data_IF_713754841108
#
_entry.id   IF_713754841108
#
_cell.length_a   1.000
_cell.length_b   1.000
_cell.length_c   1.000
_cell.angle_alpha   90.00
_cell.angle_beta   90.00
_cell.angle_gamma   90.00
#
_symmetry.space_group_name_H-M   'P 1'
#
loop_
_entity.id
_entity.type
_entity.pdbx_description
1 polymer ?
#
# COMPACT_ATOMS: atom_id res chain seq x y z
N UNK A 1 1.66 13.54 -19.54
CA UNK A 1 2.25 12.44 -19.85
C UNK A 1 2.47 12.27 -21.55
N UNK A 2 4.14 11.99 -22.08
CA UNK A 2 4.03 12.15 -23.24
C UNK A 2 3.07 10.99 -24.32
N UNK A 3 2.55 11.99 -25.47
CA UNK A 3 1.32 11.75 -25.86
C UNK A 3 1.76 9.85 -26.98
N UNK A 4 3.02 9.78 -26.94
CA UNK A 4 3.58 8.47 -27.50
C UNK A 4 3.45 7.02 -26.83
N UNK A 5 3.35 7.50 -25.31
CA UNK A 5 3.36 5.92 -24.70
C UNK A 5 2.29 6.54 -23.71
N UNK A 6 1.00 7.19 -23.96
CA UNK A 6 -0.29 7.33 -23.11
C UNK A 6 -1.37 6.31 -23.78
N UNK A 7 -1.49 5.23 -22.59
CA UNK A 7 -2.41 3.79 -23.39
C UNK A 7 -3.96 4.98 -23.60
N UNK A 8 -4.34 5.87 -22.87
CA UNK A 8 -5.71 6.42 -22.95
C UNK A 8 -5.74 6.83 -24.74
N UNK A 9 -4.61 7.89 -24.82
CA UNK A 9 -4.20 8.46 -26.28
C UNK A 9 -4.43 6.84 -27.43
N UNK A 10 -3.93 5.92 -27.14
CA UNK A 10 -3.60 4.75 -28.28
C UNK A 10 -4.78 4.30 -27.97
N UNK A 11 -5.76 4.32 -27.36
CA UNK A 11 -6.60 3.74 -27.26
C UNK A 11 -8.17 4.88 -28.31
N UNK A 12 -8.01 5.80 -28.08
CA UNK A 12 -8.99 6.96 -28.37
C UNK A 12 -8.35 7.28 -29.97
N UNK A 13 -7.03 6.75 -30.21
CA UNK A 13 -6.74 7.17 -31.77
C UNK A 13 -7.12 5.50 -32.16
N UNK A 14 -7.34 4.23 -31.74
CA UNK A 14 -7.75 3.48 -31.92
C UNK A 14 -8.79 3.08 -32.52
N UNK A 15 -9.94 3.79 -31.43
CA UNK A 15 -11.59 3.66 -31.70
C UNK A 15 -11.91 4.72 -32.73
N UNK A 16 -10.97 6.08 -33.16
CA UNK A 16 -11.36 6.86 -34.10
C UNK A 16 -11.09 6.21 -35.57
N UNK A 17 -10.04 5.78 -35.46
CA UNK A 17 -10.03 4.82 -36.50
C UNK A 17 -10.73 3.45 -37.24
N UNK A 18 -11.81 3.20 -36.25
CA UNK A 18 -12.23 2.09 -36.18
C UNK A 18 -14.29 2.42 -35.91
N UNK A 19 -14.46 3.74 -36.66
CA UNK A 19 -15.85 4.24 -36.06
C UNK A 19 -16.71 3.13 -36.87
N UNK A 20 -17.03 1.95 -36.83
CA UNK A 20 -17.84 0.84 -37.70
C UNK A 20 -17.85 -0.51 -35.91
N UNK A 21 -16.63 0.01 -35.47
CA UNK A 21 -16.95 -1.04 -34.13
C UNK A 21 -18.53 -1.11 -33.65
N UNK A 22 -19.02 -1.97 -33.35
CA UNK A 22 -20.05 -2.44 -33.20
C UNK A 22 -19.90 -2.93 -31.20
N UNK A 23 -21.13 -2.22 -30.40
CA UNK A 23 -21.18 -2.86 -28.62
C UNK A 23 -20.48 -4.34 -28.94
N UNK A 24 -19.45 -4.62 -28.45
CA UNK A 24 -18.87 -5.75 -27.78
C UNK A 24 -17.51 -6.05 -27.75
N UNK A 25 -17.39 -6.97 -28.65
CA UNK A 25 -15.45 -7.03 -28.30
C UNK A 25 -14.62 -5.78 -28.62
N UNK A 26 -13.83 -5.43 -27.74
CA UNK A 26 -13.02 -3.99 -28.11
C UNK A 26 -12.02 -4.12 -29.10
N UNK A 27 -11.51 -5.40 -29.32
CA UNK A 27 -10.63 -5.70 -30.57
C UNK A 27 -11.24 -7.09 -30.93
N UNK A 28 -11.87 -6.72 -32.25
CA UNK A 28 -12.89 -8.68 -32.51
C UNK A 28 -11.99 -8.79 -33.25
N UNK A 29 -12.21 -10.57 -33.33
CA UNK A 29 -11.60 -11.65 -33.52
C UNK A 29 -11.02 -12.75 -32.85
N UNK A 30 -10.76 -13.75 -33.58
CA UNK A 30 -10.45 -14.79 -32.33
C UNK A 30 -9.14 -14.86 -31.96
N UNK A 31 -8.81 -15.83 -31.16
CA UNK A 31 -7.30 -15.85 -30.67
C UNK A 31 -6.65 -14.57 -30.27
N UNK A 32 -7.23 -13.40 -29.53
CA UNK A 32 -6.51 -12.50 -29.25
C UNK A 32 -4.72 -12.42 -28.74
N UNK A 33 -4.29 -13.49 -28.26
CA UNK A 33 -2.76 -13.67 -27.95
C UNK A 33 -2.31 -14.36 -29.06
N UNK A 34 -2.20 -14.63 -29.80
CA UNK A 34 -1.97 -14.96 -31.22
C UNK A 34 -1.70 -14.02 -31.79
N UNK A 35 -2.72 -13.13 -31.97
CA UNK A 35 -2.61 -12.12 -33.01
C UNK A 35 -1.52 -11.15 -32.43
N UNK A 36 -2.03 -10.92 -30.84
CA UNK A 36 -1.35 -10.11 -30.37
C UNK A 36 0.21 -9.99 -30.70
N UNK A 37 0.42 -11.73 -30.18
CA UNK A 37 1.71 -11.89 -30.57
C UNK A 37 2.67 -11.74 -32.29
N UNK A 38 1.80 -11.87 -32.86
CA UNK A 38 2.15 -11.92 -34.19
C UNK A 38 2.63 -10.54 -34.54
N UNK A 39 1.44 -9.07 -34.14
CA UNK A 39 1.72 -7.96 -34.22
C UNK A 39 3.08 -7.65 -33.65
N UNK A 40 2.71 -8.15 -32.13
CA UNK A 40 4.58 -7.39 -31.50
C UNK A 40 5.53 -8.25 -32.30
N UNK A 41 5.74 -9.69 -32.75
CA UNK A 41 6.61 -9.92 -33.62
C UNK A 41 7.52 -9.26 -34.67
N UNK A 42 6.34 -8.62 -35.62
CA UNK A 42 6.39 -8.20 -36.98
C UNK A 42 7.11 -6.12 -36.48
N UNK A 43 7.16 -6.16 -35.30
CA UNK A 43 7.17 -4.43 -34.91
C UNK A 43 8.73 -4.91 -34.12
N UNK A 44 8.88 -5.78 -33.52
CA UNK A 44 10.12 -6.37 -32.76
C UNK A 44 11.03 -7.03 -34.39
N UNK A 45 11.11 -7.18 -34.80
CA UNK A 45 11.90 -7.52 -36.51
C UNK A 45 12.23 -6.49 -36.99
N UNK A 46 11.73 -5.68 -37.04
CA UNK A 46 11.75 -4.11 -37.49
C UNK A 46 13.19 -3.22 -36.37
N UNK A 47 12.93 -4.42 -34.84
CA UNK A 47 14.28 -3.33 -34.65
C UNK A 47 15.73 -4.48 -34.29
N UNK A 48 15.68 -5.80 -34.63
CA UNK A 48 16.14 -7.02 -34.71
C UNK A 48 16.02 -7.69 -33.28
N UNK A 49 14.82 -7.72 -33.18
CA UNK A 49 14.81 -8.40 -31.39
C UNK A 49 13.79 -9.58 -31.02
N UNK A 50 13.21 -9.95 -32.00
CA UNK A 50 11.76 -10.39 -32.24
C UNK A 50 12.46 -11.57 -31.97
N UNK A 51 13.04 -12.42 -31.71
CA UNK A 51 13.90 -13.74 -30.79
C UNK A 51 14.10 -13.50 -29.25
N UNK A 52 14.04 -12.59 -28.88
CA UNK A 52 14.32 -12.16 -27.86
C UNK A 52 13.48 -11.98 -26.68
N UNK A 53 12.12 -11.38 -27.12
CA UNK A 53 10.74 -10.76 -26.71
C UNK A 53 10.30 -11.13 -27.17
N UNK A 54 8.71 -11.92 -26.36
CA UNK A 54 7.51 -12.59 -26.91
C UNK A 54 6.22 -11.66 -25.75
N UNK A 55 5.21 -12.30 -25.96
CA UNK A 55 4.08 -11.52 -25.18
C UNK A 55 4.40 -12.32 -23.49
N UNK A 56 4.98 -12.93 -23.31
CA UNK A 56 5.78 -13.84 -22.02
C UNK A 56 6.32 -12.73 -21.30
N UNK A 57 7.40 -11.83 -22.25
CA UNK A 57 8.27 -10.77 -21.69
C UNK A 57 7.46 -9.84 -21.34
N UNK A 58 6.35 -8.94 -22.10
CA UNK A 58 5.56 -7.87 -21.75
C UNK A 58 5.25 -8.34 -20.13
N UNK A 59 4.36 -9.24 -19.75
CA UNK A 59 4.45 -9.64 -18.31
C UNK A 59 5.40 -9.67 -17.07
N UNK A 60 6.79 -10.22 -17.74
CA UNK A 60 7.84 -10.48 -16.66
C UNK A 60 8.48 -8.88 -16.91
N UNK A 61 8.43 -7.79 -17.92
CA UNK A 61 9.04 -6.63 -17.74
C UNK A 61 8.22 -5.31 -16.95
N UNK A 62 6.80 -5.81 -17.02
CA UNK A 62 5.50 -4.63 -15.56
C UNK A 62 6.12 -6.01 -14.34
N UNK A 63 6.10 -6.99 -14.16
CA UNK A 63 6.55 -7.64 -12.98
C UNK A 63 7.44 -7.40 -12.48
N UNK A 64 8.78 -6.42 -13.15
CA UNK A 64 10.01 -6.28 -12.79
C UNK A 64 9.73 -4.59 -12.86
N UNK A 65 9.12 -3.70 -13.91
CA UNK A 65 9.05 -2.37 -13.30
C UNK A 65 8.19 -2.07 -12.33
N UNK A 66 7.18 -2.74 -11.46
CA UNK A 66 6.66 -2.62 -10.02
C UNK A 66 7.61 -2.56 -9.09
N UNK A 67 8.72 -3.60 -8.95
CA UNK A 67 9.71 -3.21 -8.16
C UNK A 67 9.58 -3.73 -6.65
N UNK A 68 7.96 -4.67 -6.62
CA UNK A 68 6.88 -5.03 -5.57
C UNK A 68 7.26 -7.20 -5.18
N UNK A 69 8.20 -7.12 -4.45
CA UNK A 69 8.19 -8.39 -4.22
C UNK A 69 6.87 -8.99 -3.82
N UNK A 70 5.92 -8.17 -3.28
CA UNK A 70 4.32 -8.66 -2.97
C UNK A 70 3.79 -9.25 -4.42
N UNK A 71 4.11 -8.46 -5.40
CA UNK A 71 3.09 -8.44 -6.18
C UNK A 71 3.73 -9.03 -7.67
N UNK A 72 4.32 -9.98 -7.52
CA UNK A 72 4.67 -10.82 -8.60
C UNK A 72 3.57 -11.88 -8.90
N UNK A 73 2.23 -11.63 -8.52
CA UNK A 73 1.34 -12.49 -8.16
C UNK A 73 0.04 -11.73 -8.83
N UNK A 74 0.06 -10.85 -9.35
CA UNK A 74 -1.25 -10.23 -10.27
C UNK A 74 -0.85 -10.25 -11.73
N UNK A 75 0.54 -10.84 -12.09
CA UNK A 75 0.47 -11.42 -13.48
C UNK A 75 0.03 -13.06 -14.00
N UNK A 76 -0.51 -13.22 -13.60
CA UNK A 76 -1.54 -14.52 -13.75
C UNK A 76 -0.73 -15.57 -13.58
N UNK A 77 0.13 -15.73 -12.55
CA UNK A 77 0.80 -16.94 -11.98
C UNK A 77 0.18 -17.97 -10.97
N UNK A 78 -0.51 -19.06 -11.55
CA UNK A 78 -1.09 -19.92 -9.93
C UNK A 78 0.20 -20.31 -8.80
N UNK A 79 -0.61 -20.13 -7.74
CA UNK A 79 0.19 -20.57 -6.58
C UNK A 79 -0.56 -21.63 -5.97
N UNK A 80 -1.75 -21.71 -6.41
CA UNK A 80 -2.91 -22.55 -5.63
C UNK A 80 -3.53 -22.23 -4.63
N UNK A 81 -4.13 -22.99 -4.28
CA UNK A 81 -5.36 -22.07 -2.76
C UNK A 81 -4.74 -21.95 -1.76
N UNK A 82 -3.75 -21.49 -1.51
CA UNK A 82 -3.15 -20.32 -0.48
C UNK A 82 -3.16 -19.20 -0.55
N UNK A 83 -3.68 -18.78 -1.83
CA UNK A 83 -3.76 -17.38 -2.45
C UNK A 83 -5.19 -16.88 -1.30
N UNK A 84 -6.17 -17.04 -1.23
CA UNK A 84 -7.07 -16.44 -0.60
C UNK A 84 -7.30 -15.63 0.37
N UNK A 85 -6.17 -16.55 1.08
CA UNK A 85 -5.97 -16.51 2.92
C UNK A 85 -4.73 -15.17 3.06
N UNK A 86 -4.11 -14.83 2.47
CA UNK A 86 -3.11 -13.94 2.61
C UNK A 86 -3.41 -12.10 1.83
N UNK A 87 -4.12 -12.53 0.81
CA UNK A 87 -4.25 -11.31 -0.41
C UNK A 87 -5.73 -10.52 0.37
N UNK A 88 -5.45 -9.42 0.99
CA UNK A 88 -6.20 -8.35 1.66
C UNK A 88 -5.75 -7.18 0.86
N UNK A 89 -7.18 -6.50 0.31
CA UNK A 89 -7.32 -5.18 -0.35
C UNK A 89 -7.23 -5.06 -2.30
N UNK A 90 -6.93 -6.55 -2.94
CA UNK A 90 -6.97 -6.86 -3.98
C UNK A 90 -7.47 -5.45 -5.11
N UNK A 91 -8.33 -4.63 -4.91
CA UNK A 91 -8.62 -3.73 -5.86
C UNK A 91 -7.95 -2.49 -5.46
N UNK A 92 -7.42 -2.05 -4.06
CA UNK A 92 -6.41 -1.29 -3.62
C UNK A 92 -5.05 -1.40 -4.42
N UNK A 93 -4.83 -2.67 -4.66
CA UNK A 93 -3.49 -3.25 -5.32
C UNK A 93 -3.59 -2.90 -6.78
N UNK A 94 -4.61 -3.45 -7.27
CA UNK A 94 -4.87 -3.10 -8.79
C UNK A 94 -4.81 -1.49 -9.17
N UNK A 95 -5.06 -0.86 -8.49
CA UNK A 95 -5.41 0.60 -8.80
C UNK A 95 -4.04 1.14 -8.73
N UNK A 96 -3.56 0.96 -7.37
CA UNK A 96 -2.07 1.55 -7.64
C UNK A 96 -1.43 0.59 -8.37
N UNK A 97 -1.07 -0.12 -9.06
CA UNK A 97 -0.13 -0.90 -9.76
C UNK A 97 -0.59 -0.65 -11.49
N UNK A 98 -2.07 -0.36 -11.71
CA UNK A 98 -2.63 0.17 -12.98
C UNK A 98 -2.05 1.74 -13.12
N UNK A 99 -1.97 2.77 -12.20
CA UNK A 99 -0.68 3.46 -12.34
C UNK A 99 0.42 3.65 -12.43
N UNK A 100 1.27 2.56 -12.00
CA UNK A 100 2.52 2.46 -11.81
C UNK A 100 2.80 1.85 -13.51
N UNK A 101 1.80 1.03 -13.95
CA UNK A 101 1.81 0.57 -15.72
C UNK A 101 1.60 1.68 -16.26
N UNK A 102 0.54 2.83 -16.63
CA UNK A 102 0.24 3.77 -16.74
C UNK A 102 2.25 4.72 -16.97
N UNK A 103 3.23 4.22 -16.18
CA UNK A 103 4.16 4.79 -16.20
C UNK A 103 4.12 6.34 -15.51
N UNK A 104 3.05 6.46 -14.16
CA UNK A 104 3.12 7.04 -13.60
C UNK A 104 4.74 7.35 -12.20
N UNK A 105 5.48 8.63 -12.17
CA UNK A 105 6.17 8.56 -11.09
C UNK A 105 6.14 7.97 -10.11
N UNK A 106 6.55 6.99 -9.17
CA UNK A 106 5.62 6.62 -7.82
C UNK A 106 6.67 7.17 -6.72
N UNK A 107 7.69 8.15 -7.57
CA UNK A 107 8.55 9.47 -6.31
C UNK A 107 7.91 10.53 -6.42
N UNK A 108 7.24 10.66 -7.12
CA UNK A 108 6.59 12.46 -7.29
C UNK A 108 5.05 12.68 -6.73
N UNK A 109 4.79 13.57 -6.47
CA UNK A 109 3.61 14.09 -6.54
C UNK A 109 2.57 13.55 -7.70
N UNK A 110 2.81 14.05 -8.99
CA UNK A 110 2.69 13.59 -10.19
C UNK A 110 1.90 12.09 -10.28
N UNK A 111 2.43 11.27 -9.58
CA UNK A 111 1.68 9.80 -9.26
C UNK A 111 0.31 9.99 -9.24
N UNK A 112 -0.13 11.07 -8.44
CA UNK A 112 -2.05 11.40 -8.03
C UNK A 112 -2.59 12.26 -9.24
N UNK A 113 -1.82 12.46 -10.38
CA UNK A 113 -2.07 12.94 -11.42
C UNK A 113 -3.81 12.03 -12.35
N UNK A 114 -4.69 13.38 -12.79
CA UNK A 114 -5.65 12.75 -12.95
C UNK A 114 -5.76 11.89 -14.43
N UNK A 115 -6.28 11.05 -15.54
CA UNK A 115 -6.27 11.15 -16.71
C UNK A 115 -6.57 12.57 -17.08
N UNK A 116 -6.31 13.27 -18.47
CA UNK A 116 -6.88 14.42 -19.16
C UNK A 116 -9.05 14.38 -19.42
N UNK A 117 -9.49 15.23 -18.58
CA UNK A 117 -11.01 14.90 -18.78
C UNK A 117 -11.28 16.43 -18.59
N UNK A 118 -13.00 16.59 -19.16
CA UNK A 118 -13.49 17.93 -18.94
C UNK A 118 -14.13 18.13 -18.10
N UNK A 119 -13.95 19.22 -17.64
CA UNK A 119 -14.65 19.91 -16.31
C UNK A 119 -16.15 19.24 -16.10
N UNK A 120 -16.80 19.24 -17.11
CA UNK A 120 -18.22 18.73 -17.07
C UNK A 120 -18.72 17.92 -18.09
N UNK A 121 -18.66 16.37 -18.25
CA UNK A 121 -18.86 15.48 -19.34
C UNK A 121 -20.52 15.66 -19.89
N UNK A 122 -21.60 16.67 -19.23
CA UNK A 122 -23.19 16.79 -19.37
C UNK A 122 -23.10 17.63 -20.51
N UNK A 123 -22.05 18.63 -20.91
CA UNK A 123 -22.11 19.94 -22.30
C UNK A 123 -22.19 19.16 -23.32
N UNK A 124 -23.31 19.78 -23.88
CA UNK A 124 -23.95 19.20 -25.35
C UNK A 124 -22.73 19.09 -26.33
N UNK A 125 -21.76 19.91 -26.60
CA UNK A 125 -20.60 19.80 -27.62
C UNK A 125 -20.10 18.69 -26.93
N UNK A 126 -19.71 18.30 -25.98
CA UNK A 126 -18.81 17.04 -25.81
C UNK A 126 -19.38 15.88 -26.26
N UNK A 127 -20.69 15.57 -25.37
CA UNK A 127 -21.56 14.50 -26.07
C UNK A 127 -21.36 14.21 -27.44
N UNK A 128 -22.03 15.69 -28.27
CA UNK A 128 -22.20 15.81 -29.37
C UNK A 128 -20.49 15.25 -30.25
N UNK A 129 -19.74 15.80 -30.10
CA UNK A 129 -18.17 15.20 -30.28
C UNK A 129 -17.78 13.90 -29.73
N UNK A 130 -18.53 13.58 -28.75
CA UNK A 130 -18.07 12.22 -28.83
C UNK A 130 -18.86 10.91 -29.77
N UNK A 131 -20.32 11.47 -30.02
CA UNK A 131 -21.35 11.03 -30.83
C UNK A 131 -20.18 10.76 -31.98
N UNK A 132 -20.23 12.11 -32.54
CA UNK A 132 -19.16 12.36 -34.08
C UNK A 132 -17.87 11.24 -34.15
N UNK A 133 -16.92 11.34 -33.11
CA UNK A 133 -15.77 10.29 -33.46
C UNK A 133 -15.84 8.87 -32.87
N UNK A 134 -17.31 8.46 -32.05
CA UNK A 134 -17.64 7.25 -31.47
C UNK A 134 -18.74 6.85 -31.79
N UNK A 135 -19.32 6.66 -33.07
CA UNK A 135 -20.82 6.62 -33.68
C UNK A 135 -21.39 5.58 -33.36
N UNK A 136 -20.87 4.30 -33.11
CA UNK A 136 -21.59 2.78 -32.79
C UNK A 136 -20.99 3.17 -31.22
N UNK A 137 -20.72 3.41 -30.50
CA UNK A 137 -20.33 3.77 -29.36
C UNK A 137 -20.77 4.77 -28.39
N UNK A 138 -21.38 5.48 -28.82
CA UNK A 138 -21.87 6.36 -28.12
C UNK A 138 -23.35 6.55 -27.15
N UNK A 139 -24.05 5.44 -27.80
CA UNK A 139 -25.14 4.87 -26.87
C UNK A 139 -24.62 3.79 -26.18
N UNK A 140 -23.57 3.49 -25.95
CA UNK A 140 -22.91 2.62 -24.49
C UNK A 140 -22.43 2.75 -23.37
N UNK A 141 -23.42 3.19 -22.25
CA UNK A 141 -23.60 4.10 -21.20
C UNK A 141 -22.20 3.33 -20.56
N UNK A 142 -22.10 2.57 -20.51
CA UNK A 142 -20.99 1.58 -19.91
C UNK A 142 -19.57 1.98 -20.38
N UNK A 143 -19.64 2.60 -21.19
CA UNK A 143 -18.10 3.32 -22.34
C UNK A 143 -17.90 4.67 -22.56
N UNK A 144 -19.44 5.19 -21.97
CA UNK A 144 -19.13 6.40 -21.93
C UNK A 144 -17.81 7.31 -21.13
N UNK A 145 -17.87 7.16 -20.36
CA UNK A 145 -17.15 7.85 -19.64
C UNK A 145 -15.45 7.77 -20.02
N UNK A 146 -15.23 5.74 -20.47
CA UNK A 146 -13.70 6.21 -21.01
C UNK A 146 -13.76 6.69 -22.81
N UNK A 147 -14.70 6.81 -23.40
CA UNK A 147 -14.85 7.78 -24.30
C UNK A 147 -14.69 9.26 -24.31
N UNK A 148 -15.23 9.58 -23.51
CA UNK A 148 -15.09 11.35 -22.82
C UNK A 148 -13.27 11.60 -22.22
N UNK A 149 -12.76 10.67 -21.90
CA UNK A 149 -11.68 10.13 -21.55
C UNK A 149 -10.47 10.31 -22.67
N UNK A 150 -10.99 9.91 -23.62
CA UNK A 150 -10.39 8.87 -24.57
C UNK A 150 -10.34 10.90 -25.62
N UNK A 151 -11.67 10.61 -25.77
CA UNK A 151 -11.75 12.34 -26.31
C UNK A 151 -11.08 13.50 -25.78
N UNK A 152 -10.85 13.43 -24.94
CA UNK A 152 -10.27 14.53 -24.09
C UNK A 152 -8.88 14.54 -23.81
N UNK A 153 -8.60 13.10 -23.87
CA UNK A 153 -6.78 13.22 -24.26
C UNK A 153 -6.56 13.24 -25.84
N UNK A 154 -7.22 12.98 -26.91
CA UNK A 154 -7.17 13.25 -28.18
C UNK A 154 -7.16 14.42 -28.47
N UNK A 155 -7.67 15.61 -27.81
CA UNK A 155 -8.24 17.14 -27.82
C UNK A 155 -7.13 17.52 -27.41
N UNK A 156 -6.68 17.27 -26.28
CA UNK A 156 -5.24 17.56 -25.89
C UNK A 156 -4.06 17.70 -26.52
N UNK A 157 -3.77 16.13 -27.21
CA UNK A 157 -2.68 16.21 -28.03
C UNK A 157 -2.31 16.06 -29.64
N UNK A 158 -4.22 16.83 -29.51
CA UNK A 158 -4.36 17.44 -31.19
C UNK A 158 -2.70 17.85 -31.80
N UNK A 159 -2.14 18.90 -31.49
CA UNK A 159 -0.82 19.64 -32.20
C UNK A 159 0.18 18.23 -32.26
N UNK A 160 0.50 17.65 -31.33
CA UNK A 160 1.70 16.49 -31.46
C UNK A 160 0.95 15.54 -32.33
N UNK A 161 -0.75 15.63 -32.63
CA UNK A 161 -0.86 14.57 -33.81
C UNK A 161 -0.73 15.11 -35.33
N UNK A 162 -0.52 16.49 -35.70
CA UNK A 162 -0.82 17.19 -36.77
C UNK A 162 1.12 17.27 -37.16
N UNK A 163 1.88 17.17 -35.89
CA UNK A 163 3.46 17.59 -36.01
C UNK A 163 3.95 16.39 -36.63
N UNK A 164 3.23 15.08 -36.00
CA UNK A 164 3.88 13.70 -35.99
C UNK A 164 2.91 12.63 -36.89
N UNK A 165 1.91 12.76 -37.46
CA UNK A 165 1.49 11.89 -37.69
C UNK A 165 1.33 12.30 -39.66
N UNK A 166 1.25 11.38 -40.68
CA UNK A 166 1.01 11.55 -41.58
C UNK A 166 0.04 12.34 -42.44
N UNK A 167 -0.18 13.03 -43.03
CA UNK A 167 -1.44 13.91 -43.49
C UNK A 167 -2.51 12.62 -43.70
N UNK A 168 -2.19 11.17 -44.64
CA UNK A 168 -2.85 10.03 -44.84
C UNK A 168 -3.00 9.50 -43.54
N UNK A 169 -2.89 9.63 -42.50
CA UNK A 169 -2.98 8.83 -41.70
C UNK A 169 -4.59 8.42 -41.03
N UNK A 170 -5.23 7.44 -41.29
CA UNK A 170 -6.56 7.17 -40.96
C UNK A 170 -7.38 8.65 -39.74
N UNK A 171 -6.88 8.61 -38.94
CA UNK A 171 -7.22 9.87 -37.76
C UNK A 171 -7.76 10.68 -38.57
N UNK A 172 -6.97 11.39 -39.43
CA UNK A 172 -7.62 12.38 -40.21
C UNK A 172 -8.14 12.86 -41.22
N UNK A 173 -8.37 11.48 -41.74
CA UNK A 173 -9.28 10.98 -42.99
C UNK A 173 -10.48 10.63 -42.73
N UNK A 174 -10.78 9.68 -41.39
CA UNK A 174 -11.85 9.32 -41.15
C UNK A 174 -12.70 10.16 -39.93
N UNK A 175 -11.88 10.61 -39.47
CA UNK A 175 -12.27 11.95 -37.84
C UNK A 175 -12.35 13.56 -39.40
N UNK A 176 -13.48 13.95 -39.81
CA UNK A 176 -13.03 15.20 -40.04
C UNK A 176 -12.60 16.20 -39.24
N UNK A 177 -12.46 15.99 -38.02
CA UNK A 177 -12.35 16.47 -36.53
C UNK A 177 -10.73 17.95 -36.79
N UNK A 178 -10.32 17.64 -37.83
CA UNK A 178 -8.85 18.32 -37.95
C UNK A 178 -9.14 19.74 -39.82
N UNK A 179 -10.02 18.95 -40.34
CA UNK A 179 -9.94 18.73 -41.88
C UNK A 179 -10.84 20.63 -41.82
N UNK A 180 -11.77 21.04 -41.25
CA UNK A 180 -12.75 21.94 -41.74
C UNK A 180 -12.61 23.23 -40.35
N UNK A 181 -12.49 24.58 -41.23
CA UNK A 181 -12.94 25.77 -39.95
C UNK A 181 -13.11 25.09 -39.01
N UNK A 182 -14.51 24.58 -38.96
CA UNK A 182 -15.68 24.94 -38.20
C UNK A 182 -15.33 23.93 -37.20
N UNK A 183 -14.04 22.55 -37.54
CA UNK A 183 -14.06 21.61 -36.77
C UNK A 183 -12.64 22.13 -35.81
N UNK A 184 -11.75 23.09 -36.10
CA UNK A 184 -11.05 23.80 -35.42
C UNK A 184 -11.20 24.34 -34.45
N UNK A 185 -12.43 25.34 -34.36
CA UNK A 185 -13.42 25.99 -33.91
C UNK A 185 -13.67 24.96 -32.50
N UNK A 186 -14.46 23.56 -33.42
CA UNK A 186 -14.67 22.91 -31.84
C UNK A 186 -13.71 22.71 -31.44
N UNK A 187 -12.51 22.06 -31.87
CA UNK A 187 -11.60 21.52 -31.17
C UNK A 187 -10.58 22.55 -30.00
N UNK A 188 -10.82 23.75 -30.18
CA UNK A 188 -10.17 24.97 -29.18
C UNK A 188 -11.45 25.28 -28.48
N UNK A 189 -12.97 25.08 -28.49
CA UNK A 189 -13.93 25.38 -27.54
C UNK A 189 -13.63 23.92 -26.53
N UNK A 190 -13.40 22.33 -26.96
CA UNK A 190 -13.40 21.68 -25.91
C UNK A 190 -11.95 21.69 -25.56
N UNK A 191 -11.04 22.06 -25.98
CA UNK A 191 -9.44 22.78 -25.12
C UNK A 191 -9.71 23.28 -24.17
N UNK A 192 -10.68 24.39 -24.33
CA UNK A 192 -10.77 24.95 -23.26
C UNK A 192 -12.01 24.44 -21.83
N UNK A 193 -12.38 23.32 -22.45
CA UNK A 193 -13.46 23.27 -21.60
C UNK A 193 -12.86 21.77 -21.10
N UNK A 194 -11.23 21.38 -21.07
CA UNK A 194 -10.40 20.71 -20.20
C UNK A 194 -10.24 20.78 -18.88
N UNK A 195 -10.06 20.24 -17.67
CA UNK A 195 -9.87 20.34 -16.54
C UNK A 195 -8.47 20.86 -16.64
N UNK A 196 -7.92 22.01 -15.75
CA UNK A 196 -6.42 22.24 -15.54
C UNK A 196 -6.08 22.02 -14.46
N UNK A 197 -6.75 21.56 -13.33
CA UNK A 197 -6.68 21.51 -11.94
C UNK A 197 -7.55 20.13 -10.84
N UNK A 198 -8.05 21.01 -10.25
CA UNK A 198 -8.74 19.75 -9.27
C UNK A 198 -9.88 19.10 -9.97
N UNK A 199 -10.27 18.53 -10.23
CA UNK A 199 -11.23 17.65 -10.87
C UNK A 199 -12.41 17.64 -9.55
N UNK A 200 -13.84 18.24 -9.64
CA UNK A 200 -14.85 18.15 -9.20
C UNK A 200 -15.48 16.62 -8.96
N UNK A 201 -15.10 16.38 -10.07
CA UNK A 201 -16.19 14.89 -10.10
C UNK A 201 -15.80 13.26 -10.12
N UNK A 202 -14.00 13.53 -10.21
CA UNK A 202 -13.23 11.99 -10.58
C UNK A 202 -11.98 12.34 -9.24
N UNK A 203 -12.07 11.52 -8.69
CA UNK A 203 -10.83 11.19 -7.45
C UNK A 203 -9.64 10.20 -8.29
N UNK A 204 -8.61 10.29 -7.60
CA UNK A 204 -7.40 9.85 -8.21
C UNK A 204 -6.97 8.33 -6.94
N UNK A 205 -7.61 7.23 -7.59
CA UNK A 205 -7.57 6.13 -6.67
C UNK A 205 -6.27 5.27 -6.67
N UNK A 206 -5.77 4.74 -5.89
CA UNK A 206 -4.58 3.68 -5.54
C UNK A 206 -3.76 4.58 -5.45
N UNK A 207 -3.60 5.92 -4.66
CA UNK A 207 -2.51 6.29 -4.03
C UNK A 207 -1.95 5.74 -3.05
N UNK A 208 -0.82 5.30 -2.80
CA UNK A 208 0.32 5.10 -1.23
C UNK A 208 0.20 6.45 -0.26
N UNK A 209 0.27 6.23 0.52
CA UNK A 209 0.42 7.19 1.84
C UNK A 209 1.83 8.06 1.70
N UNK A 210 2.86 7.61 0.94
CA UNK A 210 4.01 8.37 0.70
C UNK A 210 3.71 9.35 -0.34
N UNK A 211 2.79 9.31 -1.16
CA UNK A 211 2.45 10.12 -2.37
C UNK A 211 1.97 11.33 -1.87
N UNK A 212 0.81 10.99 -1.32
CA UNK A 212 0.54 12.09 -0.10
C UNK A 212 1.27 13.05 0.72
N UNK A 213 2.43 13.05 0.63
CA UNK A 213 3.59 13.51 0.95
C UNK A 213 4.26 13.86 0.45
N UNK A 214 4.46 13.39 -0.73
CA UNK A 214 4.92 14.06 -2.12
C UNK A 214 4.30 15.79 -2.47
N UNK A 215 2.93 15.04 -2.62
CA UNK A 215 1.62 16.56 -2.72
C UNK A 215 2.26 17.73 -1.68
N UNK A 216 1.97 16.97 -0.63
CA UNK A 216 2.01 18.10 0.53
C UNK A 216 3.39 18.88 0.25
N UNK A 217 4.45 18.06 0.21
CA UNK A 217 5.99 19.12 -0.29
C UNK A 217 5.93 19.68 -1.58
N UNK A 218 5.49 19.30 -2.48
CA UNK A 218 5.31 20.31 -3.89
C UNK A 218 4.27 21.37 -3.41
N UNK A 219 3.28 21.48 -2.56
CA UNK A 219 2.56 22.96 -2.77
C UNK A 219 3.54 23.57 -1.40
N UNK A 220 4.33 22.65 -0.89
CA UNK A 220 4.88 23.40 0.43
C UNK A 220 6.33 24.63 -0.45
N UNK A 221 6.54 23.95 -1.65
CA UNK A 221 7.61 24.54 -2.57
C UNK A 221 7.21 25.59 -3.11
N UNK A 222 6.03 25.21 -3.76
CA UNK A 222 5.05 26.01 -4.54
C UNK A 222 5.30 27.18 -3.73
N UNK A 223 4.47 27.25 -2.65
CA UNK A 223 4.54 28.17 -1.57
C UNK A 223 5.74 28.95 -1.74
N UNK A 224 7.10 28.32 -1.44
CA UNK A 224 8.30 29.14 -0.83
C UNK A 224 8.89 29.42 -2.13
N UNK A 225 8.50 28.80 -3.32
CA UNK A 225 8.98 29.64 -4.70
C UNK A 225 8.87 30.77 -5.62
N UNK A 226 6.99 30.49 -4.60
CA UNK A 226 6.28 32.22 -4.89
C UNK A 226 6.67 33.04 -3.72
N UNK A 227 7.15 33.04 -2.83
CA UNK A 227 7.72 34.19 -1.86
C UNK A 227 8.14 35.50 -1.83
N UNK A 228 9.13 35.78 -2.96
CA UNK A 228 9.99 36.37 -3.54
C UNK A 228 8.92 37.62 -4.61
N UNK A 229 7.97 36.89 -4.95
CA UNK A 229 7.53 37.52 -6.36
C UNK A 229 6.14 38.36 -5.46
N UNK A 230 5.72 37.81 -4.47
CA UNK A 230 4.92 37.82 -3.57
C UNK A 230 5.20 39.18 -2.71
N UNK A 231 6.61 38.96 -1.87
CA UNK A 231 7.18 39.73 -1.18
C UNK A 231 7.41 40.98 -2.21
N UNK A 232 7.65 40.89 -3.07
CA UNK A 232 8.26 42.43 -4.12
C UNK A 232 6.87 42.88 -4.11
N UNK A 233 5.83 42.90 -4.72
CA UNK A 233 4.42 43.02 -5.00
C UNK A 233 4.15 43.99 -3.74
N UNK A 234 4.27 43.18 -2.43
CA UNK A 234 3.70 43.75 -1.35
C UNK A 234 4.88 44.80 -0.52
N UNK A 235 5.92 44.84 -1.02
CA UNK A 235 6.60 45.73 -0.87
C UNK A 235 6.48 47.31 -1.25
N UNK A 236 6.49 46.51 -2.92
CA UNK A 236 5.82 48.11 -3.62
C UNK A 236 4.53 48.43 -3.79
N UNK A 237 3.84 47.61 -3.06
CA UNK A 237 2.78 48.03 -2.49
C UNK A 237 2.33 49.25 -1.16
N UNK A 238 3.62 48.19 0.23
CA UNK A 238 3.62 49.43 0.78
C UNK A 238 4.69 50.74 0.76
N UNK A 239 5.67 50.89 -0.29
CA UNK A 239 6.48 52.11 -0.33
C UNK A 239 5.49 52.78 -1.71
N UNK A 240 4.27 52.47 -2.59
CA UNK A 240 3.76 53.12 -3.34
C UNK A 240 2.81 53.46 -2.18
N UNK A 241 2.24 52.96 -1.39
CA UNK A 241 0.86 53.68 -0.19
C UNK A 241 1.30 54.35 0.81
N UNK A 242 2.53 54.22 1.07
CA UNK A 242 3.04 55.10 2.22
C UNK A 242 3.63 56.36 1.36
N UNK A 243 4.18 56.73 0.33
CA UNK A 243 5.26 57.52 -0.08
C UNK A 243 6.59 57.64 0.12
N UNK A 244 7.36 57.94 0.11
CA UNK A 244 8.90 58.11 0.68
C UNK A 244 9.04 59.29 1.23
N UNK A 245 7.96 60.11 0.95
CA UNK A 245 7.93 61.53 1.56
C UNK A 245 7.69 61.70 3.03
N UNK A 246 7.29 60.07 4.08
CA UNK A 246 7.24 60.47 5.23
C UNK A 246 8.03 59.70 6.52
N UNK A 247 9.04 59.03 5.75
CA UNK A 247 10.84 59.04 6.62
C UNK A 247 10.37 57.53 7.59
N UNK A 248 9.24 57.25 7.74
CA UNK A 248 8.76 56.49 8.68
C UNK A 248 8.87 55.57 8.65
N UNK A 249 9.17 54.50 7.92
CA UNK A 249 9.31 52.76 7.97
C UNK A 249 9.68 52.66 9.29
N UNK A 250 8.52 52.16 10.29
CA UNK A 250 9.01 52.02 11.47
C UNK A 250 9.40 50.02 11.43
N UNK A 251 9.89 49.82 12.15
CA UNK A 251 10.35 48.46 12.30
C UNK A 251 9.07 46.94 12.78
N UNK A 252 8.38 48.01 13.54
CA UNK A 252 7.07 46.85 13.84
C UNK A 252 5.65 47.06 12.71
N UNK A 253 5.95 48.27 12.15
CA UNK A 253 4.96 48.02 10.27
C UNK A 253 5.55 46.67 9.60
N UNK A 254 6.87 46.47 9.20
CA UNK A 254 7.94 45.56 8.92
C UNK A 254 7.41 44.33 9.26
N UNK A 255 7.18 44.35 10.66
CA UNK A 255 7.21 42.78 11.28
C UNK A 255 5.65 42.48 10.98
N UNK A 256 4.42 43.26 11.22
CA UNK A 256 2.96 42.69 11.06
C UNK A 256 2.98 42.32 9.35
N UNK A 257 3.61 43.44 8.80
CA UNK A 257 3.41 42.81 7.20
C UNK A 257 3.86 41.69 6.87
N UNK A 258 5.52 41.55 7.13
CA UNK A 258 6.12 40.23 7.30
C UNK A 258 5.32 38.83 7.90
N UNK A 259 4.44 39.49 9.41
CA UNK A 259 3.56 38.24 9.33
C UNK A 259 2.17 38.00 8.88
N UNK A 260 1.58 38.85 8.31
CA UNK A 260 0.63 38.79 7.48
C UNK A 260 0.70 38.09 6.21
N UNK A 261 2.04 38.41 5.52
CA UNK A 261 2.65 37.57 4.40
C UNK A 261 2.83 35.85 5.27
N UNK A 262 3.02 35.49 5.94
CA UNK A 262 3.31 34.34 6.71
C UNK A 262 2.05 33.72 6.61
N UNK A 263 1.04 34.41 7.48
CA UNK A 263 -0.09 34.23 7.57
C UNK A 263 -1.02 33.59 6.16
N UNK A 264 -1.32 34.60 5.13
CA UNK A 264 -1.76 34.40 3.91
C UNK A 264 -0.94 32.76 3.20
N UNK A 265 0.25 32.74 3.14
CA UNK A 265 0.52 31.89 2.69
C UNK A 265 0.46 29.94 3.53
N UNK A 266 -0.23 30.32 4.54
CA UNK A 266 -0.12 29.00 5.59
C UNK A 266 0.88 28.77 6.11
N UNK A 267 2.47 29.40 5.94
CA UNK A 267 3.64 28.82 6.55
C UNK A 267 3.66 28.97 7.96
N UNK A 268 3.15 29.86 8.40
CA UNK A 268 2.45 29.57 10.09
C UNK A 268 1.74 28.11 10.40
N UNK A 269 2.66 27.44 11.52
CA UNK A 269 1.93 26.49 11.97
C UNK A 269 0.50 27.26 12.87
N UNK A 270 -0.21 26.86 12.57
CA UNK A 270 -1.49 27.38 13.16
C UNK A 270 -1.05 27.06 14.58
N UNK A 271 -0.54 28.01 15.72
CA UNK A 271 -0.77 27.43 17.16
C UNK A 271 -2.12 26.90 17.07
N UNK A 272 -1.73 25.24 17.79
CA UNK A 272 -2.94 24.59 18.36
C UNK A 272 -4.29 25.83 19.11
N UNK A 273 -5.28 25.94 18.23
CA UNK A 273 -6.25 27.01 19.03
C UNK A 273 -6.34 26.22 20.50
N UNK A 274 -6.27 27.49 21.19
CA UNK A 274 -6.27 27.05 22.51
C UNK A 274 -7.76 27.19 22.82
N UNK A 275 -8.18 25.79 22.85
CA UNK A 275 -9.99 25.39 23.69
C UNK A 275 -10.11 24.20 23.16
N UNK A 276 -9.34 23.65 24.37
CA UNK A 276 -10.31 22.22 24.88
C UNK A 276 -9.17 21.92 26.26
N UNK A 277 -9.60 22.09 27.16
CA UNK A 277 -8.48 21.85 28.51
C UNK A 277 -8.77 19.71 28.54
N UNK A 278 -7.66 19.87 28.19
CA UNK A 278 -7.56 18.59 28.49
C UNK A 278 -6.64 18.33 29.52
N UNK A 279 -6.47 17.50 30.64
CA UNK A 279 -5.30 17.53 31.35
C UNK A 279 -4.09 17.12 30.86
N UNK A 280 -3.02 17.58 31.75
CA UNK A 280 -1.53 17.51 30.66
C UNK A 280 -1.07 16.00 30.81
N UNK A 281 -1.39 15.62 29.68
CA UNK A 281 -0.74 14.61 29.44
C UNK A 281 0.84 13.90 29.64
N UNK A 282 1.32 13.32 30.71
CA UNK A 282 2.46 13.07 30.96
C UNK A 282 3.87 13.01 29.44
N UNK A 283 4.30 13.11 29.64
CA UNK A 283 5.09 13.34 28.67
C UNK A 283 6.11 12.10 28.35
N UNK A 284 5.19 11.06 27.51
CA UNK A 284 5.92 9.57 27.71
C UNK A 284 7.24 9.31 26.96
N UNK A 285 8.49 9.21 27.75
CA UNK A 285 9.84 9.01 26.97
C UNK A 285 9.66 8.11 26.34
N UNK A 286 10.44 8.79 25.21
CA UNK A 286 10.47 7.68 24.09
C UNK A 286 11.57 7.31 23.37
N UNK A 287 11.69 6.15 23.45
CA UNK A 287 13.88 5.48 23.25
C UNK A 287 13.66 5.25 21.92
N UNK A 288 14.70 5.32 21.73
CA UNK A 288 15.53 4.89 20.27
C UNK A 288 16.29 4.09 20.13
N UNK A 289 16.20 3.14 19.46
CA UNK A 289 17.39 1.71 18.98
C UNK A 289 16.67 1.35 17.96
N UNK A 290 17.92 0.93 17.04
CA UNK A 290 17.30 0.01 16.03
C UNK A 290 17.02 0.69 14.83
N UNK A 291 17.09 2.11 14.76
CA UNK A 291 16.58 3.12 14.01
C UNK A 291 15.14 3.46 14.01
N UNK A 292 14.68 2.66 15.12
CA UNK A 292 13.15 2.91 15.43
C UNK A 292 12.78 4.04 17.21
N UNK A 293 11.25 4.76 16.62
CA UNK A 293 11.00 4.74 17.93
C UNK A 293 9.97 3.73 18.96
N UNK A 294 10.42 3.66 19.90
CA UNK A 294 10.11 2.65 20.95
C UNK A 294 9.63 3.06 22.65
N UNK A 295 8.57 2.71 22.79
CA UNK A 295 7.71 2.98 24.34
C UNK A 295 8.89 2.29 24.90
N UNK A 296 10.12 1.44 25.39
CA UNK A 296 10.39 1.08 26.39
C UNK A 296 11.74 0.90 25.83
N UNK A 297 12.95 1.10 26.59
CA UNK A 297 14.15 0.81 26.63
C UNK A 297 14.41 -0.93 25.86
N UNK A 298 15.87 -0.30 25.15
CA UNK A 298 16.48 -1.40 24.85
C UNK A 298 16.68 -2.69 25.82
N UNK A 299 16.98 -2.67 27.36
CA UNK A 299 17.13 -3.51 28.20
C UNK A 299 16.07 -4.12 29.13
N UNK A 300 14.88 -3.37 28.51
CA UNK A 300 13.74 -3.56 29.61
C UNK A 300 13.73 -5.43 29.90
N UNK A 301 13.10 -5.99 30.48
CA UNK A 301 12.78 -7.10 30.98
C UNK A 301 11.44 -7.25 31.48
N UNK A 302 10.61 -8.77 31.42
CA UNK A 302 9.74 -8.94 32.21
C UNK A 302 9.97 -9.12 33.52
N UNK A 303 9.41 -8.70 34.40
CA UNK A 303 9.36 -9.15 36.08
C UNK A 303 8.77 -10.64 36.20
N UNK A 304 9.31 -11.68 36.64
CA UNK A 304 8.82 -12.94 37.22
C UNK A 304 7.88 -12.80 38.19
N UNK A 305 6.61 -12.36 37.96
CA UNK A 305 5.38 -12.41 39.18
C UNK A 305 4.50 -13.07 39.10
N UNK A 306 4.07 -12.83 39.95
CA UNK A 306 2.86 -13.01 40.39
C UNK A 306 1.07 -13.04 39.60
N UNK A 307 0.03 -13.57 39.05
CA UNK A 307 -0.33 -13.22 37.91
C UNK A 307 -1.80 -12.38 38.42
N UNK A 308 -1.92 -11.63 39.79
CA UNK A 308 -2.16 -10.88 39.99
C UNK A 308 -1.42 -9.52 39.78
N UNK A 309 -0.01 -9.68 40.33
CA UNK A 309 0.76 -8.44 40.12
C UNK A 309 1.08 -8.39 38.22
N UNK A 310 0.81 -9.03 37.87
CA UNK A 310 0.67 -9.29 36.37
C UNK A 310 -0.40 -8.24 35.82
N UNK A 311 -1.61 -8.51 36.31
CA UNK A 311 -3.04 -8.08 36.24
C UNK A 311 -2.88 -6.38 36.17
N UNK A 312 -2.23 -6.32 37.59
CA UNK A 312 -2.04 -4.55 37.89
C UNK A 312 -0.85 -4.08 36.71
N UNK A 313 0.34 -4.72 36.17
CA UNK A 313 0.60 -4.50 35.19
C UNK A 313 0.73 -4.30 34.08
N UNK A 314 -0.78 -5.06 33.86
CA UNK A 314 -1.48 -4.76 32.29
C UNK A 314 -2.09 -3.82 32.05
N UNK A 315 -2.62 -3.55 33.28
CA UNK A 315 -3.71 -2.20 33.44
C UNK A 315 -3.28 -0.91 33.24
N UNK A 316 -2.41 -1.07 34.81
CA UNK A 316 -1.61 0.82 35.03
C UNK A 316 -0.10 0.73 34.98
N UNK A 317 0.78 -0.26 34.05
CA UNK A 317 1.92 -0.03 34.05
C UNK A 317 2.51 -0.07 35.35
N UNK A 318 4.00 0.72 35.26
CA UNK A 318 4.92 1.21 36.32
C UNK A 318 5.34 2.33 35.95
N UNK A 319 4.29 2.65 36.64
CA UNK A 319 4.68 4.35 36.99
C UNK A 319 6.43 5.28 37.69
N UNK A 320 7.06 3.96 38.56
CA UNK A 320 8.35 4.36 38.82
C UNK A 320 9.37 4.28 37.89
N UNK A 321 9.05 3.58 36.66
CA UNK A 321 9.91 3.14 35.41
C UNK A 321 9.36 4.19 34.40
N UNK A 322 8.25 4.78 34.27
CA UNK A 322 7.51 5.35 33.10
C UNK A 322 7.04 4.11 32.34
N UNK A 323 7.16 2.95 32.27
CA UNK A 323 6.58 2.14 31.62
C UNK A 323 5.55 2.11 31.05
N UNK A 324 4.84 2.42 30.00
CA UNK A 324 3.27 1.80 30.14
C UNK A 324 2.53 1.11 30.09
N UNK A 325 1.21 1.03 30.43
CA UNK A 325 0.04 -0.40 30.60
C UNK A 325 0.65 -1.64 29.89
N UNK A 326 1.12 -2.92 30.07
CA UNK A 326 1.56 -3.73 29.71
C UNK A 326 0.90 -4.47 27.97
N UNK A 327 -0.31 -4.04 28.04
CA UNK A 327 -1.38 -3.99 26.96
C UNK A 327 -1.04 -3.20 25.76
N UNK A 328 -0.53 -2.11 25.94
CA UNK A 328 0.06 -1.08 24.79
C UNK A 328 1.51 -1.45 24.31
N UNK A 329 1.88 -2.41 24.83
CA UNK A 329 3.36 -2.99 24.66
C UNK A 329 3.54 -3.68 22.67
N UNK A 330 4.14 -3.05 22.33
CA UNK A 330 3.77 -4.19 20.71
C UNK A 330 4.97 -4.90 20.56
N UNK A 331 5.31 -6.10 19.85
CA UNK A 331 6.05 -6.93 19.98
C UNK A 331 6.85 -6.20 19.11
N UNK A 332 6.98 -4.88 18.09
CA UNK A 332 8.21 -4.57 17.85
C UNK A 332 8.76 -3.66 19.15
N UNK A 333 8.10 -3.43 20.34
CA UNK A 333 9.24 -2.95 21.01
C UNK A 333 10.06 -3.57 22.05
N UNK A 334 10.28 -4.60 21.49
CA UNK A 334 10.86 -6.20 22.09
C UNK A 334 12.06 -6.61 21.36
N UNK A 335 13.20 -6.36 22.02
CA UNK A 335 14.63 -6.43 21.42
C UNK A 335 14.89 -8.01 20.94
N UNK A 336 14.47 -8.92 21.86
CA UNK A 336 14.91 -10.33 21.72
C UNK A 336 13.70 -11.29 21.67
N UNK A 337 13.94 -12.31 21.04
CA UNK A 337 12.45 -13.23 20.70
C UNK A 337 11.72 -13.68 21.80
N UNK A 338 12.88 -14.18 22.81
CA UNK A 338 12.41 -14.53 24.01
C UNK A 338 10.90 -13.38 25.23
N UNK A 339 11.63 -12.01 24.47
CA UNK A 339 10.76 -11.33 25.67
C UNK A 339 9.26 -11.17 24.68
N UNK A 340 9.39 -11.26 23.10
CA UNK A 340 7.91 -11.51 22.74
C UNK A 340 7.47 -12.54 22.90
N UNK A 341 8.26 -13.98 23.30
CA UNK A 341 7.22 -14.67 23.48
C UNK A 341 6.85 -14.60 24.96
N UNK A 342 7.25 -14.35 25.74
CA UNK A 342 6.92 -13.57 27.35
C UNK A 342 5.38 -12.72 27.41
N UNK A 343 5.50 -11.58 25.97
CA UNK A 343 4.49 -10.97 26.23
C UNK A 343 3.21 -11.75 25.53
N UNK A 344 3.47 -12.74 25.08
CA UNK A 344 2.38 -13.26 24.29
C UNK A 344 1.86 -14.37 25.07
N UNK A 345 3.08 -14.90 26.20
CA UNK A 345 2.10 -15.40 27.30
C UNK A 345 1.25 -14.70 28.55
N UNK A 346 1.67 -13.68 28.82
CA UNK A 346 1.11 -12.63 29.88
C UNK A 346 -0.21 -12.21 28.75
N UNK A 347 0.20 -12.35 27.54
CA UNK A 347 -1.57 -11.78 26.88
C UNK A 347 -2.66 -13.12 26.60
N UNK A 348 -1.98 -14.06 26.46
CA UNK A 348 -2.84 -15.33 26.48
C UNK A 348 -3.28 -15.65 28.04
N UNK A 349 -2.72 -15.37 29.50
CA UNK A 349 -3.03 -15.29 30.51
C UNK A 349 -4.53 -14.52 31.08
N UNK A 350 -4.09 -13.05 30.40
CA UNK A 350 -5.10 -12.01 30.26
C UNK A 350 -6.36 -12.24 30.18
N UNK A 351 -6.35 -13.11 28.24
CA UNK A 351 -7.24 -13.48 27.84
C UNK A 351 -8.40 -14.95 28.68
N UNK A 352 -7.36 -15.26 29.39
CA UNK A 352 -8.31 -16.46 30.11
C UNK A 352 -9.19 -15.78 31.23
N UNK A 353 -7.98 -14.65 32.04
CA UNK A 353 -8.60 -14.43 32.94
C UNK A 353 -10.15 -13.39 32.72
N UNK A 354 -9.79 -12.42 31.61
CA UNK A 354 -11.27 -11.88 30.89
C UNK A 354 -12.50 -12.26 30.64
N UNK A 355 -11.80 -13.94 29.45
CA UNK A 355 -12.88 -14.65 29.62
C UNK A 355 -13.91 -15.31 30.74
N UNK A 356 -13.04 -15.46 31.94
CA UNK A 356 -13.52 -15.95 32.87
C UNK A 356 -14.14 -14.56 33.22
N UNK A 357 -13.74 -13.67 33.55
CA UNK A 357 -14.40 -12.33 34.48
C UNK A 357 -16.43 -12.29 33.41
N UNK A 358 -15.76 -12.85 31.99
CA UNK A 358 -17.21 -11.93 31.07
C UNK A 358 -18.19 -13.80 30.87
N UNK A 359 -17.76 -14.72 31.40
CA UNK A 359 -18.50 -15.92 31.94
C UNK A 359 -19.22 -15.43 32.83
N UNK A 360 -18.81 -15.03 33.69
CA UNK A 360 -18.97 -14.37 35.51
C UNK A 360 -20.29 -13.47 35.67
N UNK A 361 -20.23 -12.54 34.83
CA UNK A 361 -21.06 -11.09 34.30
C UNK A 361 -22.02 -11.39 33.53
N UNK A 362 -21.85 -12.31 32.18
CA UNK A 362 -22.78 -12.12 31.24
C UNK A 362 -22.51 -11.06 30.20
N UNK A 363 -21.85 -10.18 30.21
CA UNK A 363 -21.48 -8.96 29.62
C UNK A 363 -19.83 -8.28 29.87
N UNK A 364 -19.72 -8.07 28.59
CA UNK A 364 -18.33 -7.37 28.30
C UNK A 364 -17.70 -6.91 29.46
N UNK A 365 -16.44 -7.28 29.57
CA UNK A 365 -15.38 -6.40 30.55
C UNK A 365 -15.59 -5.02 30.61
N UNK A 366 -15.99 -4.60 31.80
CA UNK A 366 -16.11 -3.43 32.29
C UNK A 366 -14.67 -2.57 32.12
N UNK A 367 -15.02 -1.13 31.64
CA UNK A 367 -13.88 -0.14 32.18
C UNK A 367 -13.24 0.26 33.49
N UNK A 368 -12.07 -0.69 33.52
CA UNK A 368 -11.19 -0.60 34.70
C UNK A 368 -11.17 0.85 35.25
N UNK A 369 -11.54 1.19 36.37
CA UNK A 369 -11.73 2.81 37.02
C UNK A 369 -10.23 3.08 37.93
N UNK A 370 -10.06 1.85 38.55
CA UNK A 370 -9.37 2.29 40.10
C UNK A 370 -8.50 0.86 40.45
N UNK A 371 -7.31 0.59 41.11
CA UNK A 371 -6.73 -0.37 41.71
C UNK A 371 -7.25 -1.85 42.36
N UNK A 372 -8.65 -1.17 43.03
CA UNK A 372 -9.41 -2.11 43.96
C UNK A 372 -10.15 -2.32 43.15
N UNK A 373 -11.14 -1.98 42.41
CA UNK A 373 -11.94 -2.55 40.77
C UNK A 373 -11.21 -3.51 40.55
N UNK A 374 -10.19 -3.70 39.70
CA UNK A 374 -8.92 -3.75 39.03
C UNK A 374 -8.58 -5.27 39.77
N UNK A 375 -8.73 -5.25 40.99
CA UNK A 375 -8.29 -6.45 42.39
C UNK A 375 -9.74 -7.15 42.35
N UNK A 376 -10.80 -6.75 42.80
CA UNK A 376 -11.78 -7.27 42.38
C UNK A 376 -12.24 -8.50 40.70
N UNK A 377 -12.05 -7.57 39.93
CA UNK A 377 -12.19 -8.04 38.47
C UNK A 377 -11.48 -9.30 38.20
N UNK A 378 -10.16 -8.84 39.22
CA UNK A 378 -8.93 -10.48 38.85
C UNK A 378 -9.75 -11.64 39.58
N UNK A 379 -9.82 -11.56 40.64
CA UNK A 379 -10.16 -12.38 42.08
C UNK A 379 -11.43 -12.99 41.00
N UNK A 380 -12.54 -12.74 40.57
CA UNK A 380 -13.54 -13.03 39.46
C UNK A 380 -12.99 -13.88 38.91
N UNK A 381 -12.59 -13.55 38.24
CA UNK A 381 -11.87 -14.20 37.06
C UNK A 381 -10.85 -15.28 37.20
N UNK A 382 -10.06 -15.21 37.98
CA UNK A 382 -9.19 -16.26 38.62
C UNK A 382 -9.95 -17.11 39.00
N UNK A 383 -10.81 -17.38 40.00
CA UNK A 383 -12.08 -18.23 40.51
C UNK A 383 -11.92 -19.15 39.17
N UNK A 384 -12.49 -18.31 38.42
CA UNK A 384 -13.28 -19.13 36.75
C UNK A 384 -12.29 -20.31 36.15
N UNK A 385 -10.79 -20.13 36.05
CA UNK A 385 -10.04 -20.82 35.63
C UNK A 385 -9.98 -21.83 35.86
N UNK A 386 -9.88 -23.37 34.87
CA UNK A 386 -9.42 -24.64 35.13
C UNK A 386 -8.39 -24.89 35.95
N UNK A 387 -7.60 -24.80 36.26
CA UNK A 387 -5.71 -25.54 37.06
C UNK A 387 -6.12 -26.89 37.17
N UNK A 388 -5.32 -27.54 36.62
CA UNK A 388 -4.90 -28.88 36.86
C UNK A 388 -4.38 -29.12 38.18
N UNK A 389 -5.13 -30.01 38.71
CA UNK A 389 -4.75 -30.32 40.27
C UNK A 389 -2.95 -30.79 40.63
N UNK A 390 -2.29 -30.16 40.87
CA UNK A 390 -0.52 -30.70 41.49
C UNK A 390 -0.82 -31.84 42.17
N UNK A 391 0.24 -32.40 42.05
CA UNK A 391 0.50 -33.89 42.94
C UNK A 391 1.33 -33.35 44.38
N UNK A 392 1.87 -32.39 44.29
CA UNK A 392 2.30 -31.60 45.54
C UNK A 392 1.75 -30.33 45.84
N UNK A 393 1.37 -30.62 47.27
CA UNK A 393 0.74 -29.02 47.99
C UNK A 393 1.77 -28.13 47.39
N UNK A 394 1.07 -27.10 46.83
CA UNK A 394 2.27 -25.95 46.60
C UNK A 394 1.52 -24.72 46.87
N UNK A 395 2.05 -23.17 47.76
CA UNK A 395 1.39 -22.19 48.35
C UNK A 395 1.04 -21.65 47.06
N UNK A 396 -0.51 -21.42 46.74
CA UNK A 396 -1.58 -21.07 45.44
C UNK A 396 -0.84 -19.63 45.31
N UNK A 397 -0.71 -19.01 46.40
CA UNK A 397 0.09 -17.13 46.57
C UNK A 397 1.38 -17.38 45.57
N UNK A 398 1.74 -18.44 45.97
CA UNK A 398 3.35 -18.23 44.84
C UNK A 398 3.70 -18.75 43.96
N UNK A 399 2.53 -18.94 42.78
CA UNK A 399 2.74 -19.14 41.81
C UNK A 399 2.87 -18.06 40.36
N UNK A 400 4.11 -18.28 40.02
CA UNK A 400 4.37 -17.29 39.24
C UNK A 400 3.10 -16.91 37.75
N UNK A 401 3.02 -16.21 36.67
CA UNK A 401 1.88 -16.17 35.69
C UNK A 401 2.58 -17.16 34.61
N UNK A 402 3.68 -17.69 34.13
CA UNK A 402 3.95 -18.50 33.24
C UNK A 402 3.80 -20.30 33.81
N UNK A 403 3.64 -20.41 35.21
CA UNK A 403 3.31 -21.66 35.85
C UNK A 403 1.69 -21.43 35.42
N UNK A 404 1.22 -20.77 36.63
CA UNK A 404 -0.43 -20.49 35.95
C UNK A 404 -0.62 -21.07 34.60
N UNK A 405 -0.24 -20.54 33.38
CA UNK A 405 -0.60 -20.26 32.38
C UNK A 405 -0.21 -21.70 31.39
N UNK A 406 0.90 -22.42 32.32
CA UNK A 406 0.81 -24.15 32.01
C UNK A 406 -0.08 -25.05 32.35
N UNK A 407 -0.46 -24.45 33.96
CA UNK A 407 -1.48 -25.74 34.24
C UNK A 407 -2.95 -25.55 33.77
N UNK A 408 -3.23 -24.26 33.32
CA UNK A 408 -4.00 -24.13 32.23
C UNK A 408 -4.10 -24.88 30.94
N UNK A 409 -2.93 -24.99 30.24
CA UNK A 409 -2.88 -25.30 29.27
C UNK A 409 -2.83 -26.97 29.38
N UNK A 410 -1.92 -27.75 30.78
CA UNK A 410 -2.03 -28.85 30.51
C UNK A 410 -3.77 -29.33 31.28
N UNK A 411 -4.78 -28.88 31.87
CA UNK A 411 -6.19 -29.11 32.06
C UNK A 411 -6.22 -28.88 30.79
N UNK A 412 -6.64 -28.13 30.00
CA UNK A 412 -7.43 -28.15 28.29
C UNK A 412 -6.86 -29.15 27.54
N UNK A 413 -5.90 -29.84 27.89
CA UNK A 413 -5.36 -31.41 27.03
C UNK A 413 -5.98 -31.96 27.66
N UNK A 414 -5.60 -32.07 28.74
CA UNK A 414 -6.26 -33.85 29.54
C UNK A 414 -8.07 -33.93 29.39
N UNK A 415 -8.87 -32.79 29.04
CA UNK A 415 -9.87 -32.57 28.56
C UNK A 415 -9.72 -33.13 27.07
N UNK A 416 -9.04 -33.19 25.86
CA UNK A 416 -8.69 -33.61 24.45
C UNK A 416 -8.05 -34.70 24.26
N UNK A 417 -8.54 -36.07 25.06
CA UNK A 417 -8.36 -36.94 25.04
C UNK A 417 -8.86 -37.39 23.30
N UNK A 418 -7.76 -37.83 22.29
CA UNK A 418 -8.02 -37.91 20.42
C UNK A 418 -7.47 -39.64 20.73
N UNK A 419 -8.36 -39.98 19.86
CA UNK A 419 -8.10 -41.53 19.84
C UNK A 419 -6.99 -41.74 19.44
N UNK A 420 -6.12 -42.75 19.54
CA UNK A 420 -4.42 -43.02 19.64
C UNK A 420 -4.59 -43.84 17.58
N UNK A 421 -4.73 -43.35 16.91
CA UNK A 421 -4.27 -44.34 15.46
C UNK A 421 -2.93 -44.56 15.23
N UNK A 422 -2.44 -45.35 15.15
CA UNK A 422 -0.82 -45.84 15.11
C UNK A 422 -0.91 -45.25 13.41
N UNK A 423 0.31 -44.90 13.36
CA UNK A 423 0.60 -44.90 11.86
C UNK A 423 1.26 -46.05 11.45
N UNK A 424 0.86 -46.14 10.14
CA UNK A 424 1.35 -47.10 9.44
C UNK A 424 2.63 -46.92 8.58
N UNK A 425 3.68 -47.23 9.29
CA UNK A 425 5.24 -47.08 8.33
C UNK A 425 4.93 -48.00 7.14
N UNK A 426 5.96 -47.53 6.23
CA UNK A 426 5.68 -48.25 5.16
C UNK A 426 7.02 -49.18 5.25
N UNK A 427 6.53 -50.50 4.65
CA UNK A 427 7.34 -51.61 5.08
C UNK A 427 8.58 -51.45 4.10
N UNK A 428 9.76 -51.29 4.24
CA UNK A 428 10.91 -51.24 3.45
C UNK A 428 10.75 -52.47 2.65
N UNK A 429 11.03 -52.53 1.32
CA UNK A 429 11.05 -53.60 0.34
C UNK A 429 12.54 -54.09 0.36
N UNK A 430 12.53 -55.08 1.36
CA UNK A 430 14.15 -55.74 1.40
C UNK A 430 14.38 -56.20 -0.36
N UNK A 431 15.31 -55.62 -0.72
CA UNK A 431 15.98 -56.16 -1.87
C UNK A 431 16.99 -57.15 -1.53
N UNK A 432 16.34 -58.65 -1.28
CA UNK A 432 17.50 -59.69 -1.72
C UNK A 432 17.90 -60.01 -2.90
N UNK A 433 19.02 -59.17 -3.60
CA UNK A 433 19.47 -59.88 -4.55
C UNK A 433 20.31 -61.44 -4.19
N UNK A 434 20.43 -62.27 -5.02
CA UNK A 434 21.05 -63.78 -4.61
C UNK A 434 22.75 -63.56 -5.30
N UNK A 435 23.38 -63.73 -4.26
CA UNK A 435 24.48 -64.05 -4.51
C UNK A 435 24.72 -65.15 -5.57
N UNK A 436 25.75 -65.18 -6.53
CA UNK A 436 25.58 -66.74 -7.20
C UNK A 436 27.55 -66.48 -6.76
N UNK A 437 27.87 -67.82 -6.13
CA UNK A 437 29.26 -68.07 -6.07
C UNK A 437 29.88 -68.80 -7.38
N UNK A 438 31.17 -68.29 -8.15
CA UNK A 438 31.72 -68.82 -8.52
C UNK A 438 33.04 -68.70 -8.26
N UNK A 439 34.25 -69.73 -7.51
CA UNK A 439 35.68 -69.82 -7.75
C UNK A 439 36.31 -70.12 -8.69
N UNK A 440 37.75 -69.77 -8.33
CA UNK A 440 38.62 -70.16 -9.21
C UNK A 440 39.37 -69.19 -10.07
N UNK A 441 40.63 -68.80 -9.77
CA UNK A 441 41.74 -68.94 -9.77
C UNK A 441 43.04 -68.08 -10.01
N UNK A 442 44.01 -68.13 -9.28
CA UNK A 442 44.93 -67.39 -8.96
C UNK A 442 45.98 -66.82 -10.66
N UNK A 443 46.55 -65.75 -10.68
CA UNK A 443 48.17 -65.33 -10.72
C UNK A 443 48.30 -64.55 -10.81
N UNK A 444 49.56 -63.81 -9.84
CA UNK A 444 50.76 -62.71 -9.88
C UNK A 444 50.08 -61.67 -10.11
N UNK A 445 51.09 -60.52 -8.57
CA UNK A 445 51.49 -59.48 -8.72
C UNK A 445 52.71 -59.35 -9.97
N UNK A 446 53.68 -57.75 -9.46
CA UNK A 446 53.18 -56.91 -8.92
C UNK A 446 53.35 -55.41 -9.31
N UNK A 447 53.61 -54.21 -8.64
CA UNK A 447 54.84 -53.27 -8.54
C UNK A 447 54.26 -51.67 -9.28
N UNK A 448 53.87 -51.07 -8.49
CA UNK A 448 54.60 -49.21 -8.85
C UNK A 448 53.73 -48.48 -9.74
N UNK A 449 53.73 -47.53 -9.41
CA UNK A 449 54.48 -46.20 -8.73
C UNK A 449 53.25 -44.62 -8.79
N UNK A 450 53.29 -44.30 -7.96
CA UNK A 450 53.33 -42.49 -7.54
C UNK A 450 52.49 -42.09 -8.46
N UNK A 451 51.59 -41.10 -7.62
CA UNK A 451 51.15 -39.85 -8.03
C UNK A 451 52.15 -38.48 -8.32
N UNK A 452 52.73 -37.47 -9.01
CA UNK A 452 51.25 -36.65 -8.97
C UNK A 452 50.61 -35.80 -9.97
N UNK A 453 49.59 -35.05 -9.73
CA UNK A 453 49.31 -33.72 -10.46
C UNK A 453 49.90 -32.64 -11.03
N UNK A 454 50.38 -32.31 -11.85
CA UNK A 454 50.24 -30.77 -12.19
C UNK A 454 49.45 -30.68 -12.84
#
# INVERSE_FOLDING_TARGET
>A
MSPSTYWVTALGVYLACNPRLEPGALFPGSEPKVRFGKALGNLLDKQGASKCYGTHSVRKGIATLVEVQVDRRLCDWSLGGVQDRYVRHEAAGDQFLGRVVAGLPVHDAKFADLPRHFVCNSVAVVKSSVALMFPRLANETNLAGIMELCLASLVHHSDYFLDNLPINHPLFIVTDFHKSHTNRIVLRNLNALLENGKSQWMEATGIPPHINLYIKLAIQQQSIDALPGMLEQRMEDVLERKCVAAGNITRDLLRDEIRALLQDMGLQSSQPDSSTQAAPRPTRVCYTWGGRFHKLPRDFDFPSIDPLGAWQLWWFGDDRRDYPPYRSISSTDLNTPKKKATLSEWSILMRHIINGIEAEMGSPLPPIRDLAHAIELFNMGYKMLNLKPSKRKRRTTQIKLTTVLRLIREAENATRTFPYKPRKRPKAACSVAPRVCATEQADSAPQSSQEPAI
#
